data_IF_091033399974
#
_entry.id   IF_091033399974
#
_cell.length_a   1.000
_cell.length_b   1.000
_cell.length_c   1.000
_cell.angle_alpha   90.00
_cell.angle_beta   90.00
_cell.angle_gamma   90.00
#
_symmetry.space_group_name_H-M   'P 1'
#
loop_
_entity.id
_entity.type
_entity.pdbx_description
1 polymer ?
#
# COMPACT_ATOMS: atom_id res chain seq x y z
N UNK A 1 25.28 13.65 16.59
CA UNK A 1 25.39 13.24 17.71
C UNK A 1 24.37 12.25 17.49
N UNK A 2 24.57 10.67 17.81
CA UNK A 2 23.71 9.44 17.94
C UNK A 2 22.62 9.99 19.34
N UNK A 3 21.45 9.89 19.00
CA UNK A 3 20.30 10.48 19.42
C UNK A 3 20.55 8.81 20.56
N UNK A 4 20.49 9.25 21.98
CA UNK A 4 20.38 8.22 22.98
C UNK A 4 18.92 8.09 23.01
N UNK A 5 18.19 6.86 21.83
CA UNK A 5 17.05 6.15 22.00
C UNK A 5 16.65 5.89 23.52
N UNK A 6 15.46 6.52 24.30
CA UNK A 6 15.13 6.71 25.68
C UNK A 6 14.28 5.34 25.45
N UNK A 7 14.08 4.91 26.85
CA UNK A 7 12.96 3.53 26.73
C UNK A 7 11.89 3.78 26.82
N UNK A 8 11.53 5.09 26.90
CA UNK A 8 9.68 5.55 26.76
C UNK A 8 9.52 6.14 24.93
N UNK A 9 10.82 6.29 24.33
CA UNK A 9 10.55 6.27 22.69
C UNK A 9 10.78 4.32 21.98
N UNK A 10 11.40 3.26 22.85
CA UNK A 10 11.46 2.23 22.22
C UNK A 10 9.78 1.96 23.00
N UNK A 11 9.55 2.08 23.77
CA UNK A 11 8.26 1.36 24.11
C UNK A 11 6.94 1.81 22.78
N UNK A 12 6.85 3.36 23.01
CA UNK A 12 5.97 3.76 22.27
C UNK A 12 5.95 3.46 20.99
N UNK A 13 7.50 3.02 20.30
CA UNK A 13 7.03 2.49 18.94
C UNK A 13 6.98 1.02 18.97
N UNK A 14 7.03 0.30 20.20
CA UNK A 14 6.90 -1.27 20.47
C UNK A 14 5.11 -0.82 20.21
N UNK A 15 4.64 0.03 21.13
CA UNK A 15 2.56 -0.25 20.87
C UNK A 15 2.36 0.13 19.35
N UNK A 16 3.13 1.41 18.89
CA UNK A 16 2.52 1.15 17.53
C UNK A 16 2.83 0.49 16.36
N UNK A 17 4.01 -0.44 16.73
CA UNK A 17 3.70 -1.52 15.77
C UNK A 17 3.12 -2.83 16.41
N UNK A 18 2.64 -2.64 17.68
CA UNK A 18 1.84 -4.31 17.51
C UNK A 18 0.84 -3.70 17.28
N UNK A 19 -0.11 -2.14 17.37
CA UNK A 19 -1.06 -1.48 17.11
C UNK A 19 -1.38 -1.48 15.13
N UNK A 20 -0.11 -1.42 14.59
CA UNK A 20 -0.42 -1.55 13.38
C UNK A 20 -0.34 -2.90 12.83
N UNK A 21 0.43 -4.26 13.12
CA UNK A 21 0.31 -5.52 12.64
C UNK A 21 -1.56 -6.19 13.60
N UNK A 22 -1.53 -5.73 14.74
CA UNK A 22 -3.07 -5.75 14.96
C UNK A 22 -4.36 -5.49 13.64
N UNK A 23 -4.32 -3.90 13.29
CA UNK A 23 -4.92 -3.43 12.14
C UNK A 23 -4.73 -3.88 10.91
N UNK A 24 -3.53 -4.99 10.29
CA UNK A 24 -3.44 -5.50 9.27
C UNK A 24 -4.49 -6.47 9.23
N UNK A 25 -4.15 -7.79 10.26
CA UNK A 25 -5.15 -8.82 10.63
C UNK A 25 -6.58 -8.57 10.66
N UNK A 26 -6.97 -7.16 11.02
CA UNK A 26 -8.44 -7.42 11.58
C UNK A 26 -8.80 -7.14 10.10
N UNK A 27 -8.82 -6.82 8.88
CA UNK A 27 -9.14 -7.52 7.38
C UNK A 27 -8.89 -5.61 6.67
N UNK A 28 -9.86 -5.42 5.25
CA UNK A 28 -9.89 -4.89 4.55
C UNK A 28 -9.77 -3.64 5.13
N UNK A 29 -11.38 -3.32 5.97
CA UNK A 29 -11.10 -1.68 6.63
C UNK A 29 -10.44 -1.30 7.29
N UNK A 30 -9.15 -2.42 7.97
CA UNK A 30 -8.48 -1.16 9.11
C UNK A 30 -7.35 -1.45 8.65
N UNK A 31 -6.97 -2.40 7.14
CA UNK A 31 -5.45 -2.20 5.87
C UNK A 31 -4.93 -0.33 6.34
N UNK A 32 -5.89 0.70 5.95
CA UNK A 32 -5.30 2.04 5.77
C UNK A 32 -4.96 2.24 7.33
N UNK A 33 -5.52 2.03 8.58
CA UNK A 33 -4.78 2.34 9.84
C UNK A 33 -3.88 1.92 10.11
N UNK A 34 -3.43 0.59 9.31
CA UNK A 34 -2.13 0.01 9.71
C UNK A 34 -1.08 0.73 8.89
N UNK A 35 -1.70 1.12 7.51
CA UNK A 35 -0.88 1.91 7.07
C UNK A 35 -0.16 2.96 7.00
N UNK A 36 -1.26 3.45 7.94
CA UNK A 36 -1.23 5.23 8.62
C UNK A 36 -0.22 4.97 9.47
N UNK A 37 -0.49 4.23 10.10
CA UNK A 37 0.92 3.53 11.79
C UNK A 37 2.22 3.27 11.28
N UNK A 38 2.53 2.50 9.86
CA UNK A 38 3.93 1.99 9.05
C UNK A 38 4.38 3.39 8.92
N UNK A 39 3.50 4.51 8.01
CA UNK A 39 4.69 5.44 7.88
C UNK A 39 5.06 6.56 8.97
N UNK A 40 4.07 6.30 9.75
CA UNK A 40 4.28 7.08 10.89
C UNK A 40 5.72 6.38 11.84
N UNK A 41 5.93 5.36 11.87
CA UNK A 41 6.94 4.65 12.24
C UNK A 41 8.50 5.05 11.20
N UNK A 42 8.12 4.89 10.12
CA UNK A 42 9.59 4.98 9.12
C UNK A 42 9.52 6.48 8.94
N UNK A 43 8.73 7.27 8.99
CA UNK A 43 9.10 9.03 9.38
C UNK A 43 10.02 9.21 10.70
N UNK A 44 10.02 8.39 11.55
CA UNK A 44 11.03 8.46 12.36
C UNK A 44 12.43 7.87 12.00
N UNK A 45 13.76 8.79 11.77
CA UNK A 45 15.02 8.41 11.68
C UNK A 45 15.45 7.40 12.95
N UNK A 46 15.11 7.06 13.94
CA UNK A 46 15.30 6.75 14.97
C UNK A 46 14.73 5.30 15.45
N UNK A 47 13.62 5.40 14.79
CA UNK A 47 12.86 3.32 14.63
C UNK A 47 14.02 2.17 14.89
N UNK A 48 13.42 1.78 16.01
CA UNK A 48 14.15 0.23 15.83
C UNK A 48 14.36 -0.40 14.75
N UNK A 49 15.66 -1.16 14.28
CA UNK A 49 15.33 -1.54 12.75
C UNK A 49 14.37 -3.14 12.66
N UNK A 50 13.93 -3.59 13.56
CA UNK A 50 13.13 -4.68 13.67
C UNK A 50 11.91 -3.76 12.91
N UNK A 51 10.99 -3.13 13.84
CA UNK A 51 9.67 -2.07 13.57
C UNK A 51 9.87 -1.70 12.02
N UNK A 52 11.20 -1.50 11.84
CA UNK A 52 11.20 -0.88 10.54
C UNK A 52 10.55 -1.64 9.48
N UNK A 53 11.33 -3.29 9.24
CA UNK A 53 10.86 -4.52 8.93
C UNK A 53 9.45 -4.18 8.42
N UNK A 54 9.30 -4.60 9.73
CA UNK A 54 7.14 -4.72 9.77
C UNK A 54 6.67 -3.45 9.00
N UNK A 55 6.94 -2.48 9.30
CA UNK A 55 6.33 -0.90 8.17
C UNK A 55 6.48 -1.14 6.67
N UNK A 56 7.83 -1.78 6.86
CA UNK A 56 8.17 -1.83 5.12
C UNK A 56 7.27 -3.51 4.64
N UNK A 57 7.14 -4.40 5.47
CA UNK A 57 6.26 -5.67 4.98
C UNK A 57 4.64 -4.92 4.91
N UNK A 58 4.21 -4.15 5.79
CA UNK A 58 2.83 -3.69 5.61
C UNK A 58 2.79 -2.84 4.58
N UNK A 59 3.53 -1.84 4.50
CA UNK A 59 3.10 -1.25 2.98
C UNK A 59 3.76 -2.22 1.63
N UNK A 60 4.74 -2.87 1.45
CA UNK A 60 4.94 -3.71 0.60
C UNK A 60 4.03 -4.42 0.45
N UNK A 61 2.72 -5.05 1.29
CA UNK A 61 1.93 -5.85 1.25
C UNK A 61 0.82 -5.31 0.71
N UNK A 62 0.03 -3.60 0.42
CA UNK A 62 -0.73 -3.36 0.24
C UNK A 62 -0.37 -2.45 -1.10
N UNK A 63 -0.75 -3.58 -2.47
CA UNK A 63 -0.50 -2.86 -3.84
C UNK A 63 -1.22 -2.30 -4.53
N UNK A 64 -2.33 -1.59 -3.95
CA UNK A 64 -3.17 -1.24 -4.42
C UNK A 64 -3.47 0.57 -4.46
N UNK A 65 -2.83 1.31 -3.33
CA UNK A 65 -3.22 2.52 -2.89
C UNK A 65 -1.41 3.00 -3.24
N UNK A 66 -0.62 2.60 -2.89
CA UNK A 66 0.88 2.92 -2.65
C UNK A 66 1.74 2.60 -3.97
N UNK A 67 2.11 3.86 -4.36
CA UNK A 67 3.24 3.70 -5.71
C UNK A 67 4.43 2.85 -5.43
N UNK A 68 4.53 3.20 -3.80
CA UNK A 68 6.44 3.21 -3.75
C UNK A 68 6.18 1.63 -2.93
N UNK A 69 4.86 0.45 -3.16
CA UNK A 69 4.99 -0.78 -2.21
C UNK A 69 6.20 -1.65 -2.43
N UNK A 70 6.43 -1.71 -3.97
CA UNK A 70 7.62 -1.99 -4.34
C UNK A 70 9.05 -2.07 -3.51
N UNK A 71 9.55 -1.21 -3.85
CA UNK A 71 10.57 -0.26 -3.10
C UNK A 71 10.40 -0.28 -1.46
N UNK A 72 9.54 -0.42 -0.89
CA UNK A 72 9.02 -0.15 0.61
C UNK A 72 9.25 -2.19 0.79
N UNK A 73 8.77 -3.26 0.16
CA UNK A 73 9.35 -4.48 0.33
C UNK A 73 10.73 -4.94 -0.10
N UNK A 74 11.38 -4.29 -0.86
CA UNK A 74 12.53 -4.30 -1.10
C UNK A 74 13.70 -3.94 0.42
N UNK A 75 13.29 -2.54 0.49
CA UNK A 75 13.64 -2.00 1.98
C UNK A 75 13.59 -2.77 3.21
N UNK A 76 12.31 -3.37 3.39
CA UNK A 76 11.98 -4.61 4.14
C UNK A 76 13.20 -5.49 4.87
N UNK A 77 13.35 -5.80 3.15
CA UNK A 77 14.53 -7.20 2.93
C UNK A 77 15.90 -7.15 3.46
N UNK A 78 16.33 -5.64 2.70
CA UNK A 78 17.51 -5.12 2.84
C UNK A 78 17.57 -5.12 4.03
N UNK A 79 16.80 -4.72 5.23
CA UNK A 79 16.75 -4.01 6.30
C UNK A 79 16.52 -5.34 7.53
N UNK A 80 16.30 -6.53 6.91
CA UNK A 80 16.36 -8.00 7.72
C UNK A 80 17.52 -8.55 7.33
N UNK A 81 17.99 -8.47 6.49
CA UNK A 81 19.65 -8.96 5.87
C UNK A 81 20.79 -8.00 6.65
N UNK A 82 20.36 -6.60 6.76
CA UNK A 82 21.18 -5.62 7.81
C UNK A 82 21.08 -6.13 9.36
N UNK A 83 19.61 -6.76 9.84
CA UNK A 83 19.98 -6.95 11.21
C UNK A 83 20.59 -8.38 11.35
N UNK A 84 20.38 -9.21 10.50
CA UNK A 84 20.84 -10.77 10.26
C UNK A 84 22.75 -10.36 10.47
N UNK A 85 22.96 -9.42 9.77
CA UNK A 85 24.57 -9.35 9.65
C UNK A 85 25.07 -8.42 10.61
N UNK A 86 24.97 -7.62 10.77
CA UNK A 86 25.31 -6.77 12.08
C UNK A 86 24.98 -7.84 13.62
N UNK A 87 24.38 -8.67 13.64
CA UNK A 87 24.46 -9.37 15.09
C UNK A 87 25.63 -9.87 15.70
N UNK A 88 26.98 -10.49 14.76
CA UNK A 88 28.04 -10.32 15.49
C UNK A 88 27.98 -12.19 16.07
N UNK A 89 27.37 -13.25 15.85
CA UNK A 89 26.94 -14.27 16.02
C UNK A 89 25.69 -15.43 15.07
N UNK A 90 25.50 -16.24 15.20
CA UNK A 90 24.29 -16.72 14.57
C UNK A 90 23.54 -16.04 14.97
N UNK A 91 22.33 -15.93 13.66
CA UNK A 91 20.91 -15.45 13.52
C UNK A 91 19.77 -15.95 14.58
N UNK A 92 19.20 -16.00 15.07
CA UNK A 92 18.02 -16.40 15.78
C UNK A 92 17.04 -17.11 14.76
N UNK A 93 16.38 -17.98 14.88
CA UNK A 93 15.19 -18.45 14.56
C UNK A 93 14.23 -17.71 13.74
N UNK A 94 13.87 -16.49 14.75
CA UNK A 94 12.96 -15.59 14.77
C UNK A 94 13.79 -14.28 13.82
N UNK A 95 14.96 -13.95 13.90
CA UNK A 95 15.21 -13.23 12.31
C UNK A 95 15.31 -13.89 10.95
N UNK A 96 16.46 -14.99 11.19
CA UNK A 96 15.56 -15.81 9.98
C UNK A 96 14.54 -15.96 9.42
N UNK A 97 13.37 -16.00 10.47
CA UNK A 97 11.94 -15.81 9.89
C UNK A 97 11.76 -15.23 9.26
N UNK A 98 12.08 -13.54 10.32
CA UNK A 98 12.05 -12.50 9.31
C UNK A 98 12.09 -11.90 8.34
N UNK A 99 13.34 -12.54 7.95
CA UNK A 99 14.03 -12.27 6.73
C UNK A 99 13.43 -13.21 5.64
N UNK A 100 12.80 -14.30 5.90
CA UNK A 100 11.82 -14.58 4.78
C UNK A 100 10.71 -14.13 4.36
N UNK A 101 9.80 -14.03 5.81
CA UNK A 101 8.71 -13.23 5.34
C UNK A 101 8.64 -12.07 5.11
N UNK A 102 9.96 -11.37 5.18
CA UNK A 102 10.42 -9.93 3.99
C UNK A 102 10.29 -10.54 2.45
N UNK A 103 10.87 -11.35 2.47
CA UNK A 103 10.88 -11.90 0.71
C UNK A 103 9.93 -12.14 0.70
N UNK A 104 9.33 -13.52 1.08
CA UNK A 104 7.74 -13.83 0.82
C UNK A 104 6.81 -12.39 0.65
N UNK A 105 7.17 -11.17 1.01
CA UNK A 105 6.34 -9.69 0.90
C UNK A 105 6.76 -9.60 -0.41
N UNK A 106 8.14 -9.37 -0.55
CA UNK A 106 8.64 -8.49 -2.13
C UNK A 106 8.14 -9.35 -3.32
N UNK A 107 8.70 -10.40 -2.82
CA UNK A 107 8.00 -11.65 -4.31
C UNK A 107 6.35 -11.71 -4.42
N UNK A 108 5.37 -11.44 -3.40
CA UNK A 108 3.90 -11.16 -3.96
C UNK A 108 4.01 -9.62 -4.56
N UNK A 109 4.65 -8.58 -4.33
CA UNK A 109 4.91 -7.49 -4.41
C UNK A 109 5.19 -7.39 -6.07
N UNK A 110 6.13 -8.28 -6.26
CA UNK A 110 6.74 -8.53 -7.88
C UNK A 110 5.96 -8.99 -8.77
N UNK A 111 5.36 -10.06 -7.82
CA UNK A 111 4.43 -10.39 -8.96
C UNK A 111 2.95 -10.08 -9.39
N UNK A 112 2.50 -9.31 -8.20
CA UNK A 112 1.75 -8.17 -8.57
C UNK A 112 2.18 -7.32 -9.83
N UNK A 113 3.32 -6.79 -9.51
CA UNK A 113 3.25 -5.90 -10.37
C UNK A 113 3.43 -6.00 -11.63
N UNK A 114 4.54 -7.04 -11.93
CA UNK A 114 4.36 -7.92 -13.33
C UNK A 114 2.75 -8.37 -13.95
N UNK A 115 1.99 -8.54 -13.45
CA UNK A 115 0.31 -8.97 -13.83
C UNK A 115 -0.18 -7.51 -14.18
N UNK A 116 -0.25 -6.31 -13.33
CA UNK A 116 -0.72 -5.14 -14.01
C UNK A 116 0.17 -4.29 -14.90
N UNK A 117 1.32 -4.90 -15.24
CA UNK A 117 2.06 -4.36 -16.29
C UNK A 117 1.53 -5.16 -17.64
N UNK A 118 1.78 -6.47 -17.28
CA UNK A 118 0.84 -7.21 -18.58
C UNK A 118 -0.50 -7.08 -19.31
N UNK A 119 -1.68 -6.42 -18.10
CA UNK A 119 -2.83 -6.36 -18.08
C UNK A 119 -2.66 -4.68 -18.56
N UNK A 120 -1.72 -4.23 -18.79
CA UNK A 120 -1.77 -2.67 -19.15
C UNK A 120 -1.44 -2.78 -20.69
N UNK A 121 -0.32 -3.89 -21.24
CA UNK A 121 -0.04 -4.14 -22.05
C UNK A 121 -1.27 -4.70 -23.30
N UNK A 122 -2.13 -5.53 -22.86
CA UNK A 122 -3.19 -6.06 -23.78
C UNK A 122 -4.34 -5.45 -23.76
N UNK A 123 -4.74 -4.44 -23.39
CA UNK A 123 -5.44 -3.36 -23.52
C UNK A 123 -4.45 -2.02 -24.49
N UNK A 124 -3.24 -2.55 -25.09
CA UNK A 124 -2.99 -1.35 -25.99
C UNK A 124 -3.11 -1.96 -27.27
N UNK A 125 -3.58 -2.99 -27.25
CA UNK A 125 -3.64 -3.60 -28.81
C UNK A 125 -4.96 -2.93 -29.62
N UNK A 126 -5.40 -2.19 -29.38
CA UNK A 126 -6.75 -1.72 -29.72
C UNK A 126 -6.59 -0.44 -31.33
N UNK A 127 -6.03 -0.76 -32.41
CA UNK A 127 -6.38 0.14 -33.37
C UNK A 127 -6.02 -1.04 -34.62
N UNK A 128 -6.93 -0.66 -35.48
CA UNK A 128 -7.85 -0.02 -36.40
C UNK A 128 -8.93 -0.51 -37.15
N UNK A 129 -10.27 -0.58 -37.31
CA UNK A 129 -11.25 -0.11 -38.59
C UNK A 129 -11.40 0.65 -38.60
N UNK A 130 -11.67 1.67 -38.99
CA UNK A 130 -11.98 2.34 -39.61
C UNK A 130 -12.93 2.55 -40.97
N UNK A 131 -14.10 2.06 -41.20
CA UNK A 131 -15.31 2.13 -42.27
C UNK A 131 -15.94 2.99 -41.82
N UNK A 132 -16.26 3.77 -43.02
CA UNK A 132 -17.14 4.78 -43.09
C UNK A 132 -18.24 4.57 -43.26
N UNK A 133 -19.46 5.11 -43.05
CA UNK A 133 -20.62 4.42 -43.46
C UNK A 133 -21.82 5.54 -43.42
N UNK A 134 -21.93 6.46 -43.86
CA UNK A 134 -23.01 7.88 -43.97
C UNK A 134 -24.23 7.21 -44.88
N UNK A 135 -25.35 7.72 -43.93
CA UNK A 135 -26.43 7.88 -44.41
C UNK A 135 -27.39 8.63 -43.30
N UNK A 136 -27.37 9.42 -42.74
CA UNK A 136 -28.53 10.84 -43.47
C UNK A 136 -29.76 10.71 -42.30
N UNK A 137 -29.92 11.85 -42.14
CA UNK A 137 -31.12 12.59 -41.66
C UNK A 137 -31.58 12.56 -40.33
N UNK A 138 -31.81 13.85 -39.83
CA UNK A 138 -32.90 14.04 -38.38
C UNK A 138 -33.86 15.08 -38.56
N UNK A 139 -34.50 15.63 -38.51
CA UNK A 139 -35.01 15.78 -36.69
C UNK A 139 -36.82 15.85 -36.50
N UNK A 140 -37.51 15.13 -35.43
CA UNK A 140 -38.66 16.01 -35.46
C UNK A 140 -38.95 15.83 -33.75
N UNK A 141 -39.09 17.22 -33.74
CA UNK A 141 -39.16 18.18 -32.00
C UNK A 141 -40.38 17.62 -31.38
N UNK A 142 -40.63 17.50 -30.08
CA UNK A 142 -41.66 18.02 -29.32
C UNK A 142 -41.57 18.01 -27.81
N UNK A 143 -40.76 19.18 -27.15
CA UNK A 143 -41.68 20.12 -26.56
C UNK A 143 -43.15 19.74 -25.70
N UNK A 144 -42.41 20.17 -24.28
CA UNK A 144 -43.84 20.13 -23.30
C UNK A 144 -43.19 19.16 -21.97
N UNK A 145 -43.37 19.34 -20.81
CA UNK A 145 -44.40 20.60 -19.97
C UNK A 145 -43.53 20.25 -18.45
N UNK A 146 -43.14 22.05 -18.10
CA UNK A 146 -42.90 22.35 -17.32
C UNK A 146 -44.01 22.53 -15.88
N UNK A 147 -43.44 22.28 -14.71
CA UNK A 147 -44.16 22.59 -13.60
C UNK A 147 -43.49 21.42 -12.21
N UNK A 148 -43.22 22.18 -11.17
CA UNK A 148 -43.08 23.12 -10.10
C UNK A 148 -42.47 22.75 -8.84
N UNK A 149 -42.18 23.99 -7.98
CA UNK A 149 -41.39 23.47 -7.12
C UNK A 149 -42.66 23.82 -5.75
N UNK A 150 -42.25 22.94 -4.86
CA UNK A 150 -42.48 23.34 -3.71
C UNK A 150 -41.27 23.38 -2.64
N UNK A 151 -40.87 24.13 -2.40
CA UNK A 151 -40.30 24.45 -1.32
C UNK A 151 -41.58 24.02 0.43
N UNK A 152 -41.10 22.95 1.14
CA UNK A 152 -41.43 23.64 2.51
C UNK A 152 -39.98 23.27 3.58
N UNK A 153 -39.67 24.54 4.65
CA UNK A 153 -38.94 24.05 5.55
C UNK A 153 -39.67 23.57 7.05
N UNK A 154 -39.14 23.25 7.37
CA UNK A 154 -39.95 22.78 9.22
C UNK A 154 -38.75 22.40 10.27
N UNK A 155 -37.80 23.58 10.60
CA UNK A 155 -37.55 23.59 12.03
C UNK A 155 -37.43 21.82 12.85
#
# INVERSE_FOLDING_TARGET
MPGLLTNDHVRACFDLDQEMLRAQFQGPKMQASAEGTARILLANPDVPPLFRVHACMVLGCNNFFNSDYLEMAEQGVRTAELIISDRGGEPSGLEMRLARDAKDVLKGAQEAHGNHEKGKQDKGKGNDQTERGAAERKPEEQEGNKCEQEDDELV
#
